data_IF_712543333730
#
_entry.id   IF_712543333730
#
_cell.length_a   1.000
_cell.length_b   1.000
_cell.length_c   1.000
_cell.angle_alpha   90.00
_cell.angle_beta   90.00
_cell.angle_gamma   90.00
#
_symmetry.space_group_name_H-M   'P 1'
#
loop_
_entity.id
_entity.type
_entity.pdbx_description
1 polymer ?
#
# COMPACT_ATOMS: atom_id res chain seq x y z
N UNK A 1 -9.55 29.21 0.00
CA UNK A 1 -8.85 28.55 -0.63
C UNK A 1 -8.92 27.80 -1.51
N UNK A 2 -9.15 27.68 -2.75
CA UNK A 2 -9.77 26.29 -3.01
C UNK A 2 -8.49 25.56 -2.70
N UNK A 3 -8.61 24.32 -2.01
CA UNK A 3 -7.48 23.06 -1.98
C UNK A 3 -7.80 22.12 -3.18
N UNK A 4 -7.00 22.20 -3.98
CA UNK A 4 -6.31 21.26 -4.96
C UNK A 4 -6.50 19.63 -4.83
N UNK A 5 -7.88 19.46 -4.20
CA UNK A 5 -7.82 17.90 -3.41
C UNK A 5 -9.43 17.61 -3.67
N UNK A 6 -9.63 16.40 -3.86
CA UNK A 6 -11.23 15.80 -3.86
C UNK A 6 -11.84 15.99 -2.65
N UNK A 7 -12.91 15.92 -2.97
CA UNK A 7 -13.60 16.39 -1.50
C UNK A 7 -14.02 14.84 -1.06
N UNK A 8 -14.01 14.56 0.20
CA UNK A 8 -13.77 13.48 1.08
C UNK A 8 -14.76 14.02 2.10
N UNK A 9 -15.60 12.96 2.38
CA UNK A 9 -16.59 13.17 3.73
C UNK A 9 -15.78 12.66 4.95
N UNK A 10 -14.39 12.29 5.02
CA UNK A 10 -13.96 11.93 6.21
C UNK A 10 -12.42 12.07 6.14
N UNK A 11 -12.27 13.09 7.24
CA UNK A 11 -10.79 13.48 7.87
C UNK A 11 -10.14 12.93 9.18
N UNK A 12 -9.18 13.03 8.86
CA UNK A 12 -8.37 12.47 10.41
C UNK A 12 -7.62 13.54 10.72
N UNK A 13 -7.79 14.05 12.01
CA UNK A 13 -6.76 14.58 12.82
C UNK A 13 -5.39 13.52 13.27
N UNK A 14 -4.33 13.63 12.97
CA UNK A 14 -3.48 12.56 13.51
C UNK A 14 -2.60 13.73 14.13
N UNK A 15 -2.17 13.32 15.61
CA UNK A 15 -0.89 14.48 16.40
C UNK A 15 0.67 14.34 15.79
N UNK A 16 0.71 12.62 14.98
CA UNK A 16 2.06 12.57 14.79
C UNK A 16 3.08 12.83 16.16
N UNK A 17 2.77 12.23 17.12
CA UNK A 17 3.54 12.05 18.33
C UNK A 17 5.03 11.64 18.09
N UNK A 18 5.22 11.24 17.40
CA UNK A 18 6.64 10.83 16.82
C UNK A 18 7.67 11.27 16.45
N UNK A 19 7.50 12.79 15.63
CA UNK A 19 7.94 13.70 15.15
C UNK A 19 8.04 15.02 15.56
N UNK A 20 9.06 15.97 15.35
CA UNK A 20 8.65 16.75 16.41
C UNK A 20 8.03 18.19 15.12
N UNK A 21 8.40 17.79 13.07
CA UNK A 21 7.84 18.50 12.87
C UNK A 21 6.20 18.45 12.31
N UNK A 22 5.57 17.38 12.87
CA UNK A 22 4.40 16.83 12.22
C UNK A 22 4.27 17.01 10.87
N UNK A 23 5.08 16.82 10.23
CA UNK A 23 4.85 17.06 8.33
C UNK A 23 5.24 15.16 7.88
N UNK A 24 5.84 14.52 8.19
CA UNK A 24 6.84 13.87 7.89
C UNK A 24 5.48 12.41 7.19
N UNK A 25 4.30 12.70 7.64
CA UNK A 25 3.40 11.57 7.06
C UNK A 25 2.67 12.15 5.77
N UNK A 26 2.72 13.75 5.68
CA UNK A 26 1.87 14.27 4.66
C UNK A 26 2.84 14.74 4.13
N UNK A 27 4.37 15.13 4.36
CA UNK A 27 4.79 15.52 3.65
C UNK A 27 5.65 14.25 2.93
N UNK A 28 6.19 13.22 3.24
CA UNK A 28 6.39 12.19 2.51
C UNK A 28 5.25 11.52 1.59
N UNK A 29 4.09 11.52 2.09
CA UNK A 29 2.94 11.20 0.74
C UNK A 29 2.95 12.41 -0.41
N UNK A 30 2.90 13.47 -0.24
CA UNK A 30 2.82 14.55 -1.23
C UNK A 30 4.64 14.42 -1.96
N UNK A 31 5.67 13.89 -1.38
CA UNK A 31 6.61 13.59 -2.23
C UNK A 31 6.97 12.48 -2.72
N UNK A 32 6.34 11.33 -2.37
CA UNK A 32 6.41 9.99 -3.15
C UNK A 32 4.93 9.98 -4.04
N UNK A 33 3.94 10.56 -4.04
CA UNK A 33 2.77 10.83 -4.72
C UNK A 33 3.71 11.70 -6.44
N UNK A 34 4.69 12.88 -6.22
CA UNK A 34 5.18 13.56 -7.11
C UNK A 34 6.57 12.59 -7.97
N UNK A 35 6.74 11.32 -7.51
CA UNK A 35 7.78 10.66 -8.03
C UNK A 35 7.06 9.74 -9.12
N UNK A 36 5.92 9.39 -8.76
CA UNK A 36 4.87 8.43 -10.18
C UNK A 36 5.24 9.36 -11.73
N UNK A 37 5.49 8.81 -12.38
CA UNK A 37 4.79 9.32 -13.83
C UNK A 37 4.08 8.52 -14.55
N UNK A 38 3.98 7.34 -14.19
CA UNK A 38 2.61 6.90 -14.75
C UNK A 38 0.85 6.81 -13.63
N UNK A 39 0.08 7.65 -14.18
CA UNK A 39 -1.12 7.49 -13.72
C UNK A 39 -1.59 6.68 -13.52
N UNK A 40 -2.41 5.74 -12.74
CA UNK A 40 -3.90 5.00 -12.54
C UNK A 40 -4.91 5.72 -13.12
N UNK A 41 -5.78 4.52 -13.45
CA UNK A 41 -7.20 4.58 -14.11
C UNK A 41 -7.98 5.62 -13.66
N UNK A 42 -8.06 5.95 -12.36
CA UNK A 42 -8.73 6.88 -11.71
C UNK A 42 -8.29 8.55 -11.96
N UNK A 43 -6.73 8.18 -11.95
CA UNK A 43 -6.13 9.74 -12.15
C UNK A 43 -5.92 10.21 -13.51
N UNK A 44 -6.43 9.07 -14.62
CA UNK A 44 -6.48 9.68 -15.99
C UNK A 44 -7.79 10.73 -16.13
N UNK A 45 -8.93 10.21 -15.36
CA UNK A 45 -10.21 11.00 -14.98
C UNK A 45 -10.23 12.13 -14.02
N UNK A 46 -9.52 11.86 -13.07
CA UNK A 46 -8.90 13.14 -12.19
C UNK A 46 -7.87 13.32 -11.55
N UNK A 47 -6.94 14.48 -11.89
CA UNK A 47 -5.48 14.53 -11.33
C UNK A 47 -5.42 14.52 -10.42
N UNK A 48 -6.56 14.56 -9.33
CA UNK A 48 -6.76 15.01 -7.75
C UNK A 48 -6.93 13.78 -6.70
N UNK A 49 -7.41 12.75 -7.67
CA UNK A 49 -6.96 11.33 -7.23
C UNK A 49 -5.46 11.16 -6.87
N UNK A 50 -5.66 10.33 -5.84
CA UNK A 50 -4.23 9.70 -5.05
C UNK A 50 -4.05 8.24 -5.01
N UNK A 51 -2.59 8.12 -4.81
CA UNK A 51 -2.26 7.22 -4.64
C UNK A 51 -1.27 7.31 -2.91
N UNK A 52 -1.55 7.89 -2.63
CA UNK A 52 -1.32 8.23 -1.40
C UNK A 52 -2.02 9.04 -0.57
N UNK A 53 -2.04 9.08 0.97
CA UNK A 53 -2.91 10.06 1.97
C UNK A 53 -2.28 11.37 1.14
N UNK A 54 -3.47 11.96 1.13
CA UNK A 54 -3.38 13.90 1.01
C UNK A 54 -3.59 14.47 2.36
N UNK A 55 -2.73 15.22 2.91
CA UNK A 55 -3.00 16.35 3.98
C UNK A 55 -1.96 17.20 4.02
N UNK A 56 -2.36 18.28 5.20
CA UNK A 56 -1.23 18.72 5.65
C UNK A 56 -1.34 19.33 6.90
N UNK A 57 -0.43 20.03 7.72
CA UNK A 57 0.01 20.02 9.21
C UNK A 57 -1.16 21.41 9.02
N UNK A 58 -1.76 21.86 10.26
CA UNK A 58 -2.67 22.64 10.93
C UNK A 58 -2.36 22.28 12.22
N UNK A 59 -2.53 23.77 12.43
CA UNK A 59 -3.12 23.97 14.12
C UNK A 59 -4.85 24.37 14.39
N UNK A 60 -4.99 24.05 15.67
CA UNK A 60 -6.65 23.31 16.30
C UNK A 60 -6.80 24.38 17.59
N UNK A 61 -7.88 24.98 17.26
CA UNK A 61 -8.24 25.81 18.44
C UNK A 61 -9.55 25.76 18.57
N UNK A 62 -9.73 25.26 20.00
CA UNK A 62 -11.26 25.07 20.61
C UNK A 62 -11.80 26.63 21.16
N UNK A 63 -13.27 26.66 20.59
CA UNK A 63 -13.43 27.93 20.76
C UNK A 63 -14.93 27.12 21.99
N UNK A 64 -15.20 28.10 23.09
CA UNK A 64 -16.60 27.92 24.16
C UNK A 64 -17.93 27.70 22.86
N UNK A 65 -17.89 29.02 22.70
CA UNK A 65 -19.01 29.63 22.23
C UNK A 65 -18.37 30.64 21.29
N UNK A 66 -19.49 31.40 19.93
CA UNK A 66 -18.59 32.29 19.36
C UNK A 66 -18.08 33.57 19.74
N UNK A 67 -18.37 33.92 21.32
CA UNK A 67 -17.92 35.13 21.63
C UNK A 67 -16.81 34.98 22.65
N UNK A 68 -16.38 33.15 22.58
CA UNK A 68 -14.72 32.86 23.50
C UNK A 68 -13.68 33.31 22.95
N UNK A 69 -12.66 33.69 23.64
CA UNK A 69 -11.23 33.57 22.64
C UNK A 69 -10.86 31.95 22.40
N UNK A 70 -10.01 31.73 21.91
CA UNK A 70 -9.95 30.59 21.21
C UNK A 70 -8.82 29.85 22.00
N UNK A 71 -8.82 28.90 22.28
CA UNK A 71 -7.88 28.48 23.06
C UNK A 71 -7.05 27.45 21.98
N UNK A 72 -5.82 27.21 22.25
CA UNK A 72 -4.85 26.51 20.61
C UNK A 72 -4.77 25.28 22.10
N UNK A 73 -5.47 24.35 21.17
CA UNK A 73 -5.24 22.78 21.63
C UNK A 73 -4.00 21.71 20.71
N UNK A 74 -3.75 22.31 19.55
CA UNK A 74 -2.45 21.92 19.63
C UNK A 74 -2.07 21.80 17.71
N UNK A 75 -0.96 21.16 17.40
CA UNK A 75 -0.43 21.15 15.90
C UNK A 75 -1.28 19.14 15.48
N UNK A 76 -1.61 19.82 14.68
CA UNK A 76 -2.03 18.58 14.11
C UNK A 76 -1.31 17.95 12.27
N UNK A 77 -1.72 16.72 11.78
CA UNK A 77 -2.04 16.92 10.34
C UNK A 77 -3.57 16.56 10.09
N UNK A 78 -4.24 17.44 9.09
CA UNK A 78 -5.37 17.25 8.69
C UNK A 78 -5.21 16.34 7.74
N UNK A 79 -5.67 14.75 7.72
CA UNK A 79 -5.14 13.76 6.30
C UNK A 79 -6.61 13.53 5.90
N UNK A 80 -6.82 13.22 4.55
CA UNK A 80 -8.04 12.39 3.96
C UNK A 80 -7.61 11.04 4.77
N UNK A 81 -8.57 10.70 5.28
CA UNK A 81 -8.93 8.89 6.27
C UNK A 81 -8.25 7.95 5.07
N UNK A 82 -7.70 7.13 5.42
CA UNK A 82 -7.87 5.53 4.63
C UNK A 82 -8.48 4.57 4.11
N UNK A 83 -9.76 5.07 4.55
CA UNK A 83 -10.86 4.74 3.72
C UNK A 83 -11.99 5.20 3.25
N UNK A 84 -11.12 6.75 2.90
CA UNK A 84 -11.70 7.42 1.87
C UNK A 84 -11.38 6.74 0.70
N UNK A 85 -12.67 6.53 -0.21
CA UNK A 85 -12.50 5.68 -1.35
C UNK A 85 -12.16 6.91 -2.82
N UNK A 86 -12.68 8.11 -2.11
CA UNK A 86 -13.04 9.43 -2.75
C UNK A 86 -11.32 9.67 -3.23
N UNK A 87 -10.70 9.77 -2.53
CA UNK A 87 -9.01 10.35 -2.50
C UNK A 87 -8.38 9.10 -3.11
N UNK A 88 -8.37 8.12 -3.91
CA UNK A 88 -7.76 6.77 -3.92
C UNK A 88 -8.49 6.56 -5.30
N UNK A 89 -9.43 7.11 -5.32
CA UNK A 89 -10.92 7.18 -6.98
C UNK A 89 -11.42 5.65 -7.13
N UNK A 90 -11.65 5.33 -5.92
CA UNK A 90 -12.04 4.19 -5.62
C UNK A 90 -13.63 4.03 -5.95
N UNK A 91 -14.20 3.75 -7.25
CA UNK A 91 -15.27 4.26 -7.59
C UNK A 91 -16.08 2.73 -8.10
N UNK A 92 -17.44 2.79 -8.44
CA UNK A 92 -18.26 1.37 -9.35
C UNK A 92 -17.54 1.63 -10.54
N UNK A 93 -17.03 2.75 -11.22
CA UNK A 93 -16.62 2.80 -12.46
C UNK A 93 -15.52 1.81 -12.70
N UNK A 94 -14.63 1.55 -11.57
CA UNK A 94 -13.94 0.58 -12.11
C UNK A 94 -14.14 -0.81 -11.34
N UNK A 95 -15.24 -1.65 -11.11
CA UNK A 95 -14.88 -2.64 -11.17
C UNK A 95 -14.03 -3.75 -10.58
N UNK A 96 -13.09 -3.96 -11.01
CA UNK A 96 -12.06 -4.37 -10.44
C UNK A 96 -10.89 -4.08 -9.73
N UNK A 97 -11.00 -2.67 -9.29
CA UNK A 97 -10.46 -2.65 -8.43
C UNK A 97 -10.51 -3.18 -7.14
N UNK A 98 -9.40 -3.35 -6.35
CA UNK A 98 -9.22 -4.17 -5.66
C UNK A 98 -8.37 -3.16 -4.33
N UNK A 99 -8.20 -2.91 -3.31
CA UNK A 99 -7.23 -2.85 -2.35
C UNK A 99 -7.08 -2.89 -0.98
N UNK A 100 -6.12 -3.66 -0.31
CA UNK A 100 -5.62 -4.37 0.83
C UNK A 100 -4.70 -3.58 1.67
N UNK A 101 -5.27 -3.70 2.93
CA UNK A 101 -3.94 -3.15 4.01
C UNK A 101 -3.71 -4.54 4.63
N UNK A 102 -2.42 -4.40 4.98
CA UNK A 102 -1.75 -5.05 5.41
C UNK A 102 -2.17 -4.22 7.30
N UNK A 103 -2.55 -4.94 7.98
CA UNK A 103 -3.06 -4.68 9.57
C UNK A 103 -2.48 -5.13 10.67
N UNK A 104 -1.66 -6.20 10.71
CA UNK A 104 -1.74 -6.87 11.56
C UNK A 104 -0.73 -6.37 12.82
N UNK A 105 -0.65 -6.15 13.63
CA UNK A 105 0.02 -6.00 14.96
C UNK A 105 1.44 -6.82 15.62
N UNK A 106 1.58 -7.69 14.80
CA UNK A 106 2.30 -8.78 14.76
C UNK A 106 3.52 -8.39 14.49
N UNK A 107 4.80 -8.68 15.39
CA UNK A 107 6.23 -8.41 13.83
C UNK A 107 6.37 -9.11 13.24
N UNK A 108 5.70 -10.54 13.45
CA UNK A 108 5.82 -11.58 11.99
C UNK A 108 4.96 -11.43 11.26
N UNK A 109 4.29 -10.18 10.76
CA UNK A 109 3.09 -9.92 10.23
C UNK A 109 3.87 -9.89 8.54
N UNK A 110 4.64 -10.60 8.40
CA UNK A 110 4.71 -10.75 7.09
C UNK A 110 4.02 -12.05 6.34
N UNK A 111 3.00 -11.40 5.77
CA UNK A 111 1.66 -12.72 5.36
C UNK A 111 2.85 -13.62 4.40
N UNK A 112 3.77 -13.00 3.82
CA UNK A 112 4.42 -13.78 2.72
C UNK A 112 5.65 -14.57 3.02
N UNK A 113 5.51 -14.96 4.82
CA UNK A 113 5.98 -16.46 5.04
C UNK A 113 5.39 -17.46 4.67
N UNK A 114 4.26 -17.34 4.42
CA UNK A 114 3.41 -18.95 3.97
C UNK A 114 2.29 -18.65 3.79
N UNK A 115 1.23 -20.17 3.29
CA UNK A 115 -0.03 -19.86 2.69
C UNK A 115 -0.94 -18.77 3.42
N UNK A 116 -1.69 -18.12 2.67
CA UNK A 116 -3.09 -17.19 3.77
C UNK A 116 -3.63 -18.06 4.39
N UNK A 117 -3.21 -17.80 5.69
CA UNK A 117 -4.13 -18.49 6.53
C UNK A 117 -5.82 -18.35 6.41
N UNK A 118 -6.63 -19.60 6.99
CA UNK A 118 -8.17 -19.52 7.06
C UNK A 118 -8.68 -18.36 7.75
N UNK A 119 -8.27 -17.83 8.57
CA UNK A 119 -8.31 -17.01 9.49
C UNK A 119 -8.04 -15.67 9.18
N UNK A 120 -7.87 -15.17 7.42
CA UNK A 120 -6.77 -13.86 7.41
C UNK A 120 -6.82 -12.24 7.69
N UNK A 121 -8.53 -12.42 8.05
CA UNK A 121 -9.21 -11.34 8.49
C UNK A 121 -7.87 -10.36 9.59
N UNK A 122 -7.51 -11.33 10.51
CA UNK A 122 -6.32 -11.15 11.49
C UNK A 122 -5.14 -10.73 11.07
N UNK A 123 -4.49 -10.73 9.67
CA UNK A 123 -3.41 -10.20 9.22
C UNK A 123 -3.77 -9.04 7.93
N UNK A 124 -4.67 -9.02 7.01
CA UNK A 124 -5.16 -7.96 6.40
C UNK A 124 -6.38 -7.92 6.31
N UNK A 125 -6.92 -6.48 5.88
CA UNK A 125 -8.24 -6.22 5.45
C UNK A 125 -8.55 -5.49 3.80
N UNK A 126 -9.89 -5.96 3.29
CA UNK A 126 -10.00 -5.34 2.67
C UNK A 126 -10.32 -3.79 2.48
N UNK A 127 -9.46 -2.50 1.73
CA UNK A 127 -10.10 -0.89 1.77
C UNK A 127 -11.04 -0.96 0.78
N UNK A 128 -10.96 -2.01 -0.39
CA UNK A 128 -11.86 -1.91 -1.41
C UNK A 128 -12.12 -3.20 -2.27
N UNK A 129 -13.16 -3.66 -2.70
CA UNK A 129 -14.58 -3.34 -1.45
C UNK A 129 -14.50 -3.03 0.02
N UNK A 130 -15.18 -2.35 0.29
CA UNK A 130 -15.23 -2.72 1.81
C UNK A 130 -15.88 -3.93 1.96
N UNK A 131 -15.33 -4.74 2.65
CA UNK A 131 -15.63 -6.10 3.33
C UNK A 131 -15.95 -6.89 2.20
N UNK A 132 -15.17 -7.01 1.32
CA UNK A 132 -14.77 -7.88 0.60
C UNK A 132 -14.94 -8.95 1.06
N UNK A 133 -14.83 -10.60 0.41
CA UNK A 133 -14.73 -11.79 0.85
C UNK A 133 -14.02 -12.50 -0.12
N UNK A 134 -14.23 -12.24 -1.45
CA UNK A 134 -13.10 -12.72 -2.50
C UNK A 134 -12.24 -12.73 -2.50
N UNK A 135 -11.49 -13.49 -1.73
CA UNK A 135 -9.69 -13.33 -1.67
C UNK A 135 -8.95 -13.61 -2.81
N UNK A 136 -9.70 -14.02 -4.33
CA UNK A 136 -8.95 -15.17 -5.14
C UNK A 136 -7.50 -14.68 -6.04
N UNK A 137 -8.29 -13.30 -6.33
CA UNK A 137 -7.01 -12.42 -6.83
C UNK A 137 -5.98 -11.96 -5.98
N UNK A 138 -6.27 -11.66 -5.18
CA UNK A 138 -5.05 -11.21 -3.86
C UNK A 138 -4.67 -12.68 -3.82
N UNK A 139 -4.77 -13.83 -3.74
CA UNK A 139 -4.69 -15.33 -3.24
C UNK A 139 -3.37 -15.46 -4.37
N UNK A 140 -3.76 -15.72 -5.50
CA UNK A 140 -3.59 -15.79 -6.58
C UNK A 140 -1.70 -14.91 -7.01
N UNK A 141 -1.72 -13.92 -6.50
CA UNK A 141 -0.21 -13.21 -6.44
C UNK A 141 0.09 -13.56 -5.35
N UNK A 142 -0.27 -13.51 -3.96
CA UNK A 142 0.38 -14.12 -2.89
C UNK A 142 1.04 -15.77 -2.78
N UNK A 143 0.41 -16.70 -3.34
CA UNK A 143 0.79 -17.65 -3.81
C UNK A 143 2.21 -17.67 -4.94
N UNK A 144 2.23 -17.16 -5.35
CA UNK A 144 2.99 -16.89 -6.72
C UNK A 144 4.35 -16.40 -5.85
N UNK A 145 3.86 -15.11 -4.90
CA UNK A 145 5.22 -14.56 -4.05
C UNK A 145 5.67 -15.75 -3.22
N UNK A 146 5.46 -16.58 -2.50
CA UNK A 146 5.60 -17.69 -1.40
C UNK A 146 5.60 -18.86 -2.03
N UNK A 147 5.45 -19.17 -3.26
CA UNK A 147 5.08 -20.49 -3.91
C UNK A 147 6.78 -21.07 -4.57
N UNK A 148 7.18 -21.75 -3.92
CA UNK A 148 8.85 -22.43 -4.60
C UNK A 148 8.57 -23.30 -5.23
N UNK A 149 7.73 -23.93 -6.14
CA UNK A 149 7.29 -24.95 -6.35
C UNK A 149 6.26 -24.75 -7.40
N UNK A 150 6.10 -25.39 -8.82
CA UNK A 150 4.43 -25.63 -9.30
C UNK A 150 4.42 -26.74 -9.21
N UNK A 151 2.66 -26.98 -8.96
CA UNK A 151 2.35 -28.77 -8.83
C UNK A 151 1.28 -28.63 -9.87
N UNK A 152 1.40 -29.75 -10.37
CA UNK A 152 -0.23 -30.05 -11.37
C UNK A 152 -1.23 -30.52 -10.15
N UNK A 153 -2.49 -31.24 -10.68
CA UNK A 153 -3.59 -31.42 -10.27
C UNK A 153 -3.68 -32.47 -9.54
N UNK A 154 -2.49 -33.34 -9.43
CA UNK A 154 -2.09 -34.50 -8.64
C UNK A 154 -1.46 -34.22 -7.49
N UNK A 155 -0.66 -33.05 -7.59
CA UNK A 155 0.71 -32.65 -6.48
C UNK A 155 2.11 -32.83 -6.78
N UNK A 156 2.05 -33.28 -8.42
CA UNK A 156 3.57 -33.82 -8.75
C UNK A 156 3.90 -32.29 -9.24
N UNK A 157 5.30 -32.25 -9.36
CA UNK A 157 6.12 -30.95 -9.42
C UNK A 157 5.66 -30.83 -11.32
N UNK A 158 5.68 -29.56 -11.49
CA UNK A 158 5.54 -29.42 -13.12
C UNK A 158 7.09 -29.21 -13.75
N UNK A 159 7.54 -29.98 -13.83
CA UNK A 159 8.27 -29.91 -14.26
C UNK A 159 9.34 -29.91 -13.29
N UNK A 160 10.79 -30.64 -13.73
CA UNK A 160 12.07 -30.25 -12.57
C UNK A 160 13.17 -28.99 -12.73
N UNK A 161 13.25 -28.23 -13.70
CA UNK A 161 13.64 -26.85 -14.00
C UNK A 161 13.04 -25.73 -14.62
N UNK A 162 13.69 -24.57 -14.42
CA UNK A 162 12.88 -23.39 -14.79
C UNK A 162 14.13 -22.65 -15.71
N UNK A 163 13.30 -21.80 -16.58
CA UNK A 163 14.76 -21.13 -17.24
C UNK A 163 13.98 -19.56 -16.79
N UNK A 164 15.54 -18.59 -15.96
CA UNK A 164 15.47 -17.92 -15.71
C UNK A 164 15.76 -16.53 -16.93
N UNK A 165 15.69 -14.93 -16.42
CA UNK A 165 16.22 -14.48 -17.57
C UNK A 165 17.73 -14.05 -18.00
N UNK A 166 18.48 -14.77 -16.94
CA UNK A 166 19.36 -14.84 -17.71
C UNK A 166 19.78 -16.11 -18.69
N UNK A 167 18.73 -16.76 -19.07
CA UNK A 167 18.92 -18.05 -19.99
C UNK A 167 19.75 -19.35 -18.87
N UNK A 168 19.72 -18.96 -17.98
CA UNK A 168 20.92 -20.00 -16.71
C UNK A 168 19.29 -21.18 -16.17
N UNK A 169 19.39 -22.54 -16.29
CA UNK A 169 18.01 -23.22 -15.70
C UNK A 169 18.31 -23.53 -14.05
N UNK A 170 17.11 -23.48 -13.58
CA UNK A 170 17.03 -23.39 -12.09
C UNK A 170 16.24 -24.77 -11.82
N UNK A 171 17.30 -25.54 -10.46
CA UNK A 171 16.23 -26.60 -10.18
C UNK A 171 14.80 -26.11 -9.21
N UNK A 172 13.79 -26.53 -9.35
CA UNK A 172 12.63 -26.52 -8.81
C UNK A 172 12.48 -26.83 -7.08
N UNK A 173 11.85 -25.78 -6.27
CA UNK A 173 12.05 -26.17 -4.71
C UNK A 173 13.26 -25.45 -4.09
N UNK A 174 14.42 -24.90 -5.50
CA UNK A 174 15.02 -24.23 -4.64
C UNK A 174 14.90 -22.45 -4.21
N UNK A 175 16.18 -21.85 -3.57
CA UNK A 175 16.10 -20.06 -3.68
C UNK A 175 16.70 -19.43 -4.49
N UNK A 176 17.35 -19.84 -5.52
CA UNK A 176 17.91 -19.78 -6.73
C UNK A 176 16.66 -19.70 -7.74
N UNK A 177 15.79 -21.04 -7.69
CA UNK A 177 14.17 -21.04 -8.49
C UNK A 177 13.53 -20.22 -8.40
N UNK A 178 13.48 -19.54 -7.37
CA UNK A 178 12.35 -18.55 -6.71
C UNK A 178 12.71 -17.42 -6.83
N UNK A 179 14.15 -16.73 -6.48
CA UNK A 179 15.05 -15.82 -6.76
C UNK A 179 14.42 -15.63 -8.63
N UNK A 180 14.81 -15.98 -9.81
CA UNK A 180 14.74 -16.24 -10.94
C UNK A 180 13.27 -16.44 -11.53
N UNK A 181 12.25 -17.41 -10.64
CA UNK A 181 11.12 -16.71 -11.33
C UNK A 181 10.51 -15.41 -10.57
N UNK A 182 10.57 -15.20 -9.51
CA UNK A 182 10.15 -13.81 -9.52
C UNK A 182 10.82 -12.68 -10.21
N UNK A 183 12.21 -12.50 -10.81
CA UNK A 183 12.65 -11.82 -11.63
C UNK A 183 12.29 -11.81 -12.69
N UNK A 184 11.73 -12.88 -13.53
CA UNK A 184 11.30 -13.00 -14.57
C UNK A 184 9.46 -13.03 -14.54
N UNK A 185 8.80 -13.02 -14.11
CA UNK A 185 7.27 -13.21 -13.97
C UNK A 185 7.06 -11.76 -13.02
N UNK A 186 7.75 -10.77 -12.43
CA UNK A 186 7.44 -9.87 -11.58
C UNK A 186 6.36 -9.13 -12.20
N UNK A 187 6.57 -8.27 -13.97
CA UNK A 187 5.22 -7.59 -14.38
C UNK A 187 4.30 -8.43 -14.75
N UNK A 188 4.25 -9.41 -14.34
CA UNK A 188 3.23 -10.37 -14.63
C UNK A 188 2.29 -10.47 -13.62
N UNK A 189 2.23 -9.67 -11.95
CA UNK A 189 1.94 -9.68 -10.90
C UNK A 189 2.16 -8.06 -10.18
N UNK A 190 2.93 -7.45 -10.47
CA UNK A 190 3.21 -6.09 -9.87
C UNK A 190 3.47 -5.13 -11.02
N UNK A 191 3.22 -3.86 -10.79
CA UNK A 191 3.55 -2.88 -11.58
C UNK A 191 4.78 -2.20 -11.02
N UNK A 192 6.35 -2.17 -12.22
CA UNK A 192 7.43 -1.89 -11.85
C UNK A 192 7.68 -0.67 -11.35
N UNK A 193 6.85 0.41 -11.70
CA UNK A 193 7.39 1.98 -11.05
C UNK A 193 6.66 1.89 -9.45
N UNK A 194 5.71 1.60 -9.42
CA UNK A 194 5.22 1.05 -7.93
C UNK A 194 6.05 1.21 -7.04
N UNK A 195 6.19 -0.59 -7.48
CA UNK A 195 6.73 -1.27 -6.72
C UNK A 195 8.41 -1.01 -6.87
N UNK A 196 9.42 -0.32 -7.66
CA UNK A 196 10.44 0.26 -7.32
C UNK A 196 10.85 1.31 -6.64
N UNK A 197 9.78 2.36 -7.02
CA UNK A 197 9.67 3.62 -5.62
C UNK A 197 9.09 3.08 -4.45
N UNK A 198 8.56 2.51 -4.28
CA UNK A 198 8.06 2.08 -3.14
C UNK A 198 9.41 1.44 -2.20
N UNK A 199 9.80 0.63 -2.57
CA UNK A 199 11.25 -0.56 -2.23
C UNK A 199 12.67 0.49 -2.05
N UNK A 200 12.99 1.71 -3.01
CA UNK A 200 13.86 2.52 -3.03
C UNK A 200 13.75 3.55 -1.66
N UNK A 201 12.21 3.89 -1.74
CA UNK A 201 11.91 4.67 -0.99
C UNK A 201 12.49 4.67 0.61
N UNK A 202 10.98 3.40 0.60
CA UNK A 202 11.35 2.56 1.92
C UNK A 202 12.22 2.46 2.87
N UNK A 203 13.52 1.80 1.76
CA UNK A 203 14.98 1.64 2.04
C UNK A 203 15.60 2.87 2.92
N UNK A 204 15.70 3.81 1.24
CA UNK A 204 16.15 5.33 1.89
C UNK A 204 15.93 5.97 2.97
N UNK A 205 14.42 6.06 3.45
CA UNK A 205 13.83 7.00 4.73
C UNK A 205 13.62 5.60 6.00
N UNK A 206 14.53 4.53 5.62
CA UNK A 206 14.58 3.31 6.72
C UNK A 206 13.03 3.59 7.79
N UNK A 207 11.73 3.41 6.35
CA UNK A 207 10.61 2.56 7.01
C UNK A 207 10.22 1.58 7.33
N UNK A 208 10.29 1.33 8.66
CA UNK A 208 10.66 -0.49 8.72
C UNK A 208 9.12 -0.24 9.13
N UNK A 209 8.02 0.11 9.56
CA UNK A 209 6.32 -0.73 9.24
C UNK A 209 6.10 -0.40 8.21
N UNK A 210 6.30 -0.21 6.84
CA UNK A 210 5.76 -0.23 5.24
C UNK A 210 6.33 -1.67 5.12
N UNK A 211 7.01 -2.14 5.36
CA UNK A 211 7.63 -3.00 4.93
C UNK A 211 7.10 -4.85 5.73
N UNK A 212 6.32 -4.24 6.72
CA UNK A 212 5.65 -5.56 7.79
C UNK A 212 4.38 -4.87 7.24
N UNK A 213 3.54 -3.68 8.23
CA UNK A 213 2.35 -3.48 8.11
C UNK A 213 2.22 -1.85 7.41
N UNK A 214 1.09 -1.13 7.50
CA UNK A 214 1.05 0.44 6.86
C UNK A 214 1.31 0.12 5.02
N UNK A 215 1.43 -1.00 4.64
CA UNK A 215 1.21 -1.02 2.90
C UNK A 215 -0.14 -1.25 2.88
N UNK A 216 -0.44 -1.03 1.66
CA UNK A 216 -1.83 -1.41 0.73
C UNK A 216 -0.80 -1.87 -0.45
N UNK A 217 -1.82 -3.13 -1.06
CA UNK A 217 -1.38 -3.49 -2.02
C UNK A 217 -2.97 -3.31 -2.92
N UNK A 218 -2.77 -2.32 -4.09
CA UNK A 218 -4.13 -1.83 -5.06
C UNK A 218 -3.79 -2.83 -6.36
N UNK A 219 -4.75 -3.18 -6.88
CA UNK A 219 -4.81 -3.58 -7.96
C UNK A 219 -6.15 -3.17 -8.73
N UNK A 220 -5.82 -2.56 -10.02
CA UNK A 220 -6.98 -1.76 -11.25
C UNK A 220 -7.54 -3.17 -11.68
N UNK A 221 -7.05 -4.27 -12.34
CA UNK A 221 -6.87 -5.13 -12.91
C UNK A 221 -7.20 -6.72 -12.30
N UNK A 222 -7.17 -6.95 -10.84
CA UNK A 222 -7.07 -7.96 -9.96
C UNK A 222 -5.70 -8.96 -10.53
N UNK A 223 -4.85 -8.08 -11.89
CA UNK A 223 -3.41 -9.02 -11.53
C UNK A 223 -2.38 -8.14 -11.72
N UNK A 224 -2.28 -6.95 -11.52
CA UNK A 224 -1.12 -6.13 -11.68
C UNK A 224 -1.33 -5.55 -10.07
N UNK A 225 -0.48 -5.64 -9.17
CA UNK A 225 -0.41 -5.38 -8.10
C UNK A 225 0.42 -3.94 -7.88
N UNK A 226 0.06 -2.63 -6.50
CA UNK A 226 1.08 -1.30 -6.81
C UNK A 226 0.61 -1.33 -5.38
N UNK A 227 2.00 -0.85 -4.59
CA UNK A 227 1.77 -0.92 -3.39
C UNK A 227 2.05 1.17 -3.15
N UNK A 228 1.23 1.12 -2.10
CA UNK A 228 0.28 2.42 -1.82
C UNK A 228 1.06 2.86 -0.55
N UNK A 229 1.66 3.86 -0.10
CA UNK A 229 1.95 4.76 1.06
C UNK A 229 1.24 4.80 1.89
N UNK A 230 1.39 4.49 3.27
CA UNK A 230 0.04 5.05 4.46
C UNK A 230 0.99 4.91 5.89
N UNK A 231 0.88 5.92 6.53
CA UNK A 231 1.15 6.21 7.63
C UNK A 231 2.72 5.91 8.02
N UNK A 232 3.00 7.04 7.16
CA UNK A 232 4.31 7.31 7.15
C UNK A 232 5.00 8.30 8.19
N UNK A 233 4.14 7.85 9.08
CA UNK A 233 5.08 8.70 10.49
C UNK A 233 6.15 8.26 11.31
N UNK A 234 6.42 6.96 10.82
CA UNK A 234 8.01 6.28 11.71
C UNK A 234 8.81 6.36 10.27
N UNK A 235 9.83 7.52 10.01
CA UNK A 235 11.10 7.81 9.30
C UNK A 235 12.23 7.79 10.00
N UNK A 236 13.01 7.36 9.53
CA UNK A 236 14.95 7.73 10.24
C UNK A 236 15.05 9.22 10.03
N UNK A 237 14.60 9.55 9.43
CA UNK A 237 14.34 11.66 9.56
C UNK A 237 14.05 12.24 10.85
N UNK A 238 13.51 11.42 11.56
CA UNK A 238 13.31 11.62 13.04
C UNK A 238 13.96 11.59 13.80
N UNK A 239 15.54 11.38 13.68
CA UNK A 239 16.69 11.80 14.51
C UNK A 239 17.03 13.13 14.41
#
# INVERSE_FOLDING_TARGET
MALDQIATKVFCFKADYAEATGTHNTGTANYVHSLYNTPVPAQEADERVRTTIYGHPGVIFHKKDASSDPIFVGKYNCNHDKSSEETFGFTSDYPDVQSVEFCNNTSDACLFHGPIPSDWSDDFEFRYPDKHKDISAFKEMHDWVVSTYQVDATGAALGSTYTGVDGDTYTHDTAEYRLAKFKKEFEEHFDMEYALVYYVYTFFALMVDQRAKNLFLTSWDKKHWMCYFYDNDFELLSL
#
